data_IF_966880184551
#
_entry.id   IF_966880184551
#
_cell.length_a   1.000
_cell.length_b   1.000
_cell.length_c   1.000
_cell.angle_alpha   90.00
_cell.angle_beta   90.00
_cell.angle_gamma   90.00
#
_symmetry.space_group_name_H-M   'P 1'
#
loop_
_entity.id
_entity.type
_entity.pdbx_description
1 polymer ?
#
# COMPACT_ATOMS: atom_id res chain seq x y z
N UNK A 1 5.05 19.61 -2.99
CA UNK A 1 5.87 18.39 -2.08
C UNK A 1 6.10 17.20 -2.89
N UNK A 2 7.14 16.88 -2.62
CA UNK A 2 7.42 15.61 -3.63
C UNK A 2 7.44 14.31 -2.35
N UNK A 3 6.80 13.17 -3.34
CA UNK A 3 6.55 11.90 -3.46
C UNK A 3 8.02 11.35 -3.40
N UNK A 4 8.37 10.56 -2.91
CA UNK A 4 9.60 9.60 -2.96
C UNK A 4 9.51 8.63 -3.25
N UNK A 5 9.22 7.90 -4.46
CA UNK A 5 8.74 6.90 -4.96
C UNK A 5 9.80 5.60 -5.23
N UNK A 6 9.53 4.07 -4.49
CA UNK A 6 10.21 3.25 -5.00
C UNK A 6 9.48 2.14 -5.96
N UNK A 7 9.80 2.16 -7.07
CA UNK A 7 9.25 1.11 -8.07
C UNK A 7 9.82 -0.22 -8.25
N UNK A 8 9.41 -1.33 -8.12
CA UNK A 8 9.03 -2.69 -7.62
C UNK A 8 8.50 -2.90 -9.21
N UNK A 9 9.17 -3.86 -9.96
CA UNK A 9 8.22 -4.28 -10.92
C UNK A 9 8.39 -5.75 -11.97
N UNK A 10 7.78 -6.60 -12.14
CA UNK A 10 8.10 -7.39 -13.21
C UNK A 10 7.49 -7.48 -14.88
N UNK A 11 7.81 -7.25 -15.70
CA UNK A 11 7.34 -7.48 -16.85
C UNK A 11 6.44 -6.35 -16.90
N UNK A 12 5.10 -6.47 -17.23
CA UNK A 12 3.87 -5.34 -17.21
C UNK A 12 3.19 -5.22 -16.03
N UNK A 13 3.58 -5.25 -14.64
CA UNK A 13 3.14 -5.75 -13.36
C UNK A 13 3.93 -4.88 -12.81
N UNK A 14 3.52 -3.92 -12.12
CA UNK A 14 4.09 -2.85 -11.19
C UNK A 14 3.48 -1.95 -10.24
N UNK A 15 4.50 -2.18 -8.94
CA UNK A 15 4.15 -1.18 -7.74
C UNK A 15 5.19 -0.38 -7.26
N UNK A 16 4.21 0.78 -7.26
CA UNK A 16 4.95 1.93 -6.50
C UNK A 16 4.52 2.08 -5.52
N UNK A 17 5.21 2.37 -4.45
CA UNK A 17 5.44 2.96 -3.18
C UNK A 17 5.66 4.52 -3.18
N UNK A 18 5.35 5.05 -1.98
CA UNK A 18 5.93 6.50 -1.60
C UNK A 18 6.45 6.17 -0.44
N UNK A 19 7.85 6.02 -0.54
CA UNK A 19 8.77 6.17 0.68
C UNK A 19 8.61 6.67 1.59
N UNK A 20 8.43 7.53 1.55
CA UNK A 20 7.97 9.08 2.21
C UNK A 20 6.40 9.06 3.07
N UNK A 21 5.55 8.11 2.80
CA UNK A 21 4.37 7.83 3.03
C UNK A 21 4.15 6.24 3.19
N UNK A 22 4.47 5.67 4.29
CA UNK A 22 4.75 4.58 4.72
C UNK A 22 3.11 4.13 4.25
N UNK A 23 3.03 2.70 4.01
CA UNK A 23 1.44 2.73 3.79
C UNK A 23 0.86 2.46 2.17
N UNK A 24 1.13 4.17 1.88
CA UNK A 24 0.75 4.29 0.23
C UNK A 24 1.68 3.95 -0.67
N UNK A 25 1.11 3.26 -1.90
CA UNK A 25 1.39 2.94 -3.01
C UNK A 25 0.12 3.06 -3.98
N UNK A 26 0.77 2.41 -4.99
CA UNK A 26 0.03 2.60 -6.44
C UNK A 26 0.12 1.50 -7.05
N UNK A 27 -0.57 0.87 -7.97
CA UNK A 27 -0.48 -0.80 -9.01
C UNK A 27 -0.46 0.04 -10.81
N UNK A 28 0.05 -0.31 -11.45
CA UNK A 28 -0.40 -0.17 -12.43
C UNK A 28 0.65 -1.33 -13.67
N UNK A 29 0.27 -1.78 -14.84
CA UNK A 29 1.28 -1.96 -16.15
C UNK A 29 2.26 -1.41 -16.57
N UNK A 30 2.84 -0.53 -16.20
CA UNK A 30 3.40 0.49 -16.01
C UNK A 30 3.85 1.13 -15.10
N UNK A 31 4.86 1.76 -14.78
CA UNK A 31 5.56 3.17 -13.91
C UNK A 31 4.71 4.25 -14.22
N UNK A 32 4.35 4.52 -16.05
CA UNK A 32 3.60 5.70 -16.02
C UNK A 32 2.04 5.30 -15.72
N UNK A 33 1.78 4.50 -15.62
CA UNK A 33 0.19 4.04 -15.04
C UNK A 33 0.63 4.08 -13.74
N UNK A 34 1.33 3.68 -12.94
CA UNK A 34 1.77 3.73 -11.41
C UNK A 34 1.58 5.41 -10.72
N UNK A 35 2.92 5.42 -11.49
CA UNK A 35 2.64 6.78 -11.18
C UNK A 35 1.60 8.17 -11.78
N UNK A 36 0.92 8.08 -12.49
CA UNK A 36 -0.34 9.22 -12.45
C UNK A 36 -1.21 8.65 -11.57
N UNK A 37 -0.97 8.03 -10.71
CA UNK A 37 -2.15 7.37 -9.76
C UNK A 37 -1.98 7.58 -8.30
N UNK A 38 -0.68 7.84 -8.40
CA UNK A 38 0.40 8.52 -7.09
C UNK A 38 0.04 9.48 -6.14
N UNK A 39 0.03 10.65 -7.19
CA UNK A 39 -0.43 12.10 -6.15
C UNK A 39 -2.02 11.81 -5.57
N UNK A 40 -2.91 11.14 -6.58
CA UNK A 40 -4.26 11.15 -5.58
C UNK A 40 -4.08 10.11 -4.66
N UNK A 41 -3.84 9.07 -4.80
CA UNK A 41 -3.50 8.00 -3.28
C UNK A 41 -2.65 8.91 -2.50
N UNK A 42 -1.82 9.72 -2.46
CA UNK A 42 -1.29 10.40 -1.17
C UNK A 42 -2.17 10.78 -1.14
N UNK A 43 -2.87 12.02 -1.76
CA UNK A 43 -3.66 13.05 -1.21
C UNK A 43 -5.19 12.26 -0.25
N UNK A 44 -5.51 11.02 -0.30
CA UNK A 44 -6.28 10.40 0.32
C UNK A 44 -5.29 9.52 1.86
N UNK A 45 -4.64 8.96 1.41
CA UNK A 45 -3.69 8.67 2.44
C UNK A 45 -3.68 10.07 3.48
N UNK A 46 -2.95 11.23 2.91
CA UNK A 46 -2.95 12.49 3.99
C UNK A 46 -4.40 12.77 4.80
N UNK A 47 -5.59 12.34 3.92
CA UNK A 47 -6.75 12.95 4.50
C UNK A 47 -6.97 11.84 5.81
N UNK A 48 -6.80 10.81 5.61
CA UNK A 48 -7.37 9.65 6.47
C UNK A 48 -6.29 9.68 7.58
N UNK A 49 -4.63 10.39 7.54
CA UNK A 49 -4.10 10.96 8.98
C UNK A 49 -4.64 12.33 9.77
N UNK A 50 -5.59 12.63 8.82
CA UNK A 50 -6.01 13.96 9.08
C UNK A 50 -4.92 15.21 8.91
N UNK A 51 -4.24 15.19 7.67
CA UNK A 51 -3.10 15.78 7.32
C UNK A 51 -3.78 16.41 6.32
N UNK A 52 -3.16 17.80 6.60
CA UNK A 52 -3.47 18.81 5.12
C UNK A 52 -2.97 18.13 4.02
N UNK A 53 -3.51 18.54 2.73
CA UNK A 53 -3.38 17.73 1.73
C UNK A 53 -2.87 19.54 0.99
N UNK A 54 -1.16 18.96 0.23
CA UNK A 54 -0.99 20.21 -0.10
C UNK A 54 -1.71 20.56 -1.76
N UNK A 55 -1.41 21.56 -2.21
CA UNK A 55 -2.29 22.09 -3.51
C UNK A 55 -1.61 21.41 -4.82
N UNK A 56 0.39 21.13 -4.47
CA UNK A 56 0.90 20.21 -5.48
C UNK A 56 1.77 19.21 -5.31
N UNK A 57 1.87 18.08 -5.40
CA UNK A 57 2.50 16.95 -5.18
C UNK A 57 3.22 16.12 -6.33
N UNK A 58 4.25 15.64 -6.21
CA UNK A 58 5.14 15.41 -7.31
C UNK A 58 5.23 14.17 -7.37
N UNK A 59 5.05 13.08 -7.39
CA UNK A 59 6.02 11.83 -7.55
C UNK A 59 7.67 11.59 -8.10
N UNK A 60 8.73 11.12 -7.47
CA UNK A 60 10.10 11.50 -7.98
C UNK A 60 10.48 9.63 -7.98
N UNK A 61 10.94 9.42 -8.34
CA UNK A 61 11.47 7.86 -8.69
C UNK A 61 13.01 8.27 -7.96
N UNK A 62 13.19 7.43 -6.61
CA UNK A 62 14.61 7.43 -6.05
C UNK A 62 14.70 6.21 -5.96
N UNK A 63 14.17 4.87 -5.71
CA UNK A 63 14.96 3.75 -6.34
C UNK A 63 13.71 2.81 -7.20
N UNK A 64 14.41 1.82 -7.90
CA UNK A 64 13.31 1.03 -8.97
C UNK A 64 14.26 -0.91 -8.70
N UNK A 65 13.45 -1.98 -8.89
CA UNK A 65 13.71 -2.81 -8.24
C UNK A 65 13.37 -4.20 -9.20
N UNK A 66 13.34 -4.35 -10.11
CA UNK A 66 13.09 -5.66 -10.86
C UNK A 66 13.27 -6.77 -10.27
N UNK A 67 11.95 -7.48 -10.11
CA UNK A 67 11.35 -8.65 -9.18
C UNK A 67 11.01 -9.63 -10.00
N UNK A 68 11.60 -10.90 -9.82
CA UNK A 68 11.34 -12.25 -10.94
C UNK A 68 10.18 -13.12 -9.76
N UNK A 69 9.83 -11.89 -9.07
CA UNK A 69 8.11 -12.28 -8.04
C UNK A 69 6.87 -12.23 -9.02
N UNK A 70 6.05 -12.41 -8.41
CA UNK A 70 4.58 -12.52 -8.87
C UNK A 70 3.92 -11.16 -8.49
N UNK A 71 4.68 -9.99 -8.62
CA UNK A 71 3.97 -8.46 -7.77
C UNK A 71 2.75 -8.35 -8.11
N UNK A 72 2.34 -8.65 -8.86
CA UNK A 72 0.57 -8.48 -9.30
C UNK A 72 -0.07 -9.69 -8.05
N UNK A 73 0.51 -10.39 -7.34
CA UNK A 73 -0.11 -11.16 -6.43
C UNK A 73 0.39 -10.66 -4.93
N UNK A 74 1.35 -9.44 -4.81
CA UNK A 74 1.43 -8.91 -4.03
C UNK A 74 3.05 -9.71 -2.76
N UNK A 75 3.29 -10.35 -4.03
CA UNK A 75 4.86 -10.92 -3.55
C UNK A 75 5.79 -9.89 -3.66
N UNK A 76 6.04 -9.36 -3.04
CA UNK A 76 7.60 -8.53 -2.92
C UNK A 76 8.86 -8.64 -2.22
N UNK A 77 9.89 -8.51 -3.20
CA UNK A 77 11.13 -8.26 -2.33
C UNK A 77 12.19 -7.31 -2.15
N UNK A 78 11.62 -5.91 -2.46
CA UNK A 78 12.38 -4.53 -2.38
C UNK A 78 12.54 -4.27 -1.15
N UNK A 79 13.45 -4.06 -0.62
CA UNK A 79 14.12 -3.19 0.47
C UNK A 79 14.38 -2.22 0.44
N UNK A 80 13.94 -0.64 0.86
CA UNK A 80 13.84 0.42 0.82
C UNK A 80 15.10 0.81 1.04
N UNK A 81 15.64 1.77 0.44
CA UNK A 81 17.51 2.46 0.44
C UNK A 81 17.35 3.10 2.37
N UNK A 82 15.86 3.58 2.17
CA UNK A 82 15.81 3.98 3.43
C UNK A 82 15.78 3.12 4.48
N UNK A 83 15.46 1.74 4.54
CA UNK A 83 15.03 1.06 5.54
C UNK A 83 16.45 0.09 5.77
N UNK A 84 17.30 0.09 5.31
CA UNK A 84 18.86 -0.40 5.45
C UNK A 84 19.26 0.83 6.52
N UNK A 85 18.81 1.69 6.89
CA UNK A 85 19.17 2.38 8.08
C UNK A 85 18.61 1.87 9.92
N UNK A 86 19.11 2.05 10.95
CA UNK A 86 18.52 1.79 11.88
C UNK A 86 17.00 2.66 11.98
N UNK A 87 16.07 2.25 12.79
CA UNK A 87 14.63 3.57 12.84
C UNK A 87 15.06 3.73 14.45
N UNK A 88 15.25 5.41 14.21
CA UNK A 88 15.23 6.60 15.23
C UNK A 88 13.66 6.21 16.32
N UNK A 89 14.41 6.33 17.56
CA UNK A 89 13.03 5.88 18.87
C UNK A 89 11.85 6.83 18.29
N UNK A 90 11.70 7.63 17.83
CA UNK A 90 10.78 8.31 17.21
C UNK A 90 10.19 7.84 15.93
N UNK A 91 10.72 7.55 15.04
CA UNK A 91 10.62 7.18 14.24
C UNK A 91 9.86 5.59 13.74
N UNK A 92 10.20 4.83 15.26
CA UNK A 92 9.32 3.97 15.88
C UNK A 92 7.89 4.07 16.24
N UNK A 93 8.23 5.13 17.12
CA UNK A 93 6.68 5.55 17.73
C UNK A 93 6.15 6.10 16.69
N UNK A 94 5.97 6.72 15.75
CA UNK A 94 5.45 7.30 14.56
C UNK A 94 5.08 6.03 13.99
N UNK A 95 5.99 5.22 13.27
CA UNK A 95 5.24 4.00 12.16
C UNK A 95 4.58 3.10 13.22
N UNK A 96 4.63 2.98 14.38
CA UNK A 96 3.64 2.11 15.48
C UNK A 96 2.70 2.97 15.74
N UNK A 97 2.60 3.60 15.85
CA UNK A 97 1.16 4.80 16.03
C UNK A 97 0.31 4.47 14.76
N UNK A 98 0.53 4.93 13.62
CA UNK A 98 0.00 4.58 12.45
C UNK A 98 -0.27 3.23 11.84
N UNK A 99 0.57 2.06 12.24
CA UNK A 99 0.13 1.01 12.31
C UNK A 99 -1.14 0.59 13.13
N UNK A 100 -0.98 0.99 14.68
CA UNK A 100 -1.91 0.48 15.53
C UNK A 100 -3.47 1.68 14.85
N UNK A 101 -3.29 2.84 14.09
CA UNK A 101 -4.38 3.56 14.00
C UNK A 101 -4.73 2.38 12.35
N UNK A 102 -3.85 2.41 11.94
CA UNK A 102 -4.83 1.27 10.30
C UNK A 102 -5.62 0.21 11.02
N UNK A 103 -5.23 -0.76 12.16
CA UNK A 103 -5.60 -1.80 12.52
C UNK A 103 -7.26 -1.40 13.02
N UNK A 104 -7.42 -0.06 13.85
CA UNK A 104 -8.18 -0.12 14.79
C UNK A 104 -9.54 0.78 13.46
N UNK A 105 -8.99 1.13 12.38
CA UNK A 105 -9.46 1.72 11.28
C UNK A 105 -10.72 0.47 10.46
N UNK A 106 -9.24 -0.38 10.25
CA UNK A 106 -9.48 -1.55 9.77
C UNK A 106 -10.84 -2.43 10.19
N UNK A 107 -10.43 -2.14 11.70
CA UNK A 107 -11.59 -3.06 12.54
C UNK A 107 -13.28 -2.29 12.66
N UNK A 108 -12.89 -1.00 12.54
CA UNK A 108 -14.28 -0.29 12.35
C UNK A 108 -14.59 -0.30 11.20
N UNK A 109 -14.11 -0.35 10.35
CA UNK A 109 -14.60 -0.79 8.65
C UNK A 109 -15.20 -1.65 8.97
N UNK A 110 -14.54 -3.11 9.29
CA UNK A 110 -14.96 -4.22 9.17
C UNK A 110 -16.80 -4.52 10.22
N UNK A 111 -16.44 -3.61 11.08
CA UNK A 111 -18.02 -4.00 12.04
C UNK A 111 -18.89 -2.86 11.34
N UNK A 112 -18.62 -2.05 10.72
CA UNK A 112 -19.47 -1.42 9.74
C UNK A 112 -20.20 -2.03 8.61
N UNK A 113 -19.64 -3.29 8.13
CA UNK A 113 -20.31 -4.01 6.96
C UNK A 113 -21.70 -4.32 7.25
N UNK A 114 -22.65 -4.49 6.45
CA UNK A 114 -23.88 -4.85 6.69
C UNK A 114 -24.01 -6.31 6.68
N UNK A 115 -23.33 -7.02 5.50
CA UNK A 115 -23.35 -8.51 5.15
C UNK A 115 -22.16 -9.02 5.02
N UNK A 116 -21.44 -9.10 6.09
CA UNK A 116 -19.96 -9.35 6.23
C UNK A 116 -19.92 -10.44 4.99
N UNK A 117 -20.31 -11.60 4.95
CA UNK A 117 -20.61 -12.92 4.00
C UNK A 117 -20.96 -12.21 2.47
N UNK A 118 -20.87 -11.13 2.31
CA UNK A 118 -21.10 -11.30 0.67
C UNK A 118 -20.72 -10.80 0.17
N UNK A 119 -20.23 -10.79 -0.97
CA UNK A 119 -19.22 -10.82 -1.93
C UNK A 119 -19.76 -10.24 -3.43
N UNK A 120 -19.11 -9.24 -3.73
CA UNK A 120 -19.16 -8.83 -5.35
C UNK A 120 -17.76 -9.11 -6.14
N UNK A 121 -17.11 -9.63 -5.85
CA UNK A 121 -15.68 -9.46 -6.49
C UNK A 121 -15.52 -11.44 -6.98
N UNK A 122 -15.17 -11.06 -8.06
CA UNK A 122 -14.70 -12.58 -9.09
C UNK A 122 -13.92 -13.41 -8.17
N UNK A 123 -13.89 -15.23 -8.12
CA UNK A 123 -13.12 -15.85 -7.26
C UNK A 123 -11.55 -15.32 -8.28
N UNK A 124 -10.69 -15.13 -7.37
CA UNK A 124 -9.12 -15.38 -8.02
C UNK A 124 -8.47 -16.19 -6.75
N UNK A 125 -7.55 -16.59 -7.77
CA UNK A 125 -5.96 -17.52 -6.86
C UNK A 125 -4.86 -16.94 -7.02
N UNK A 126 -4.11 -16.99 -6.20
CA UNK A 126 -2.48 -16.77 -6.57
C UNK A 126 -1.78 -18.11 -5.91
N UNK A 127 -0.40 -18.11 -6.26
CA UNK A 127 0.39 -18.83 -5.27
C UNK A 127 0.33 -19.48 -4.09
N UNK A 128 -0.07 -18.36 -3.48
CA UNK A 128 -0.91 -18.76 -1.91
C UNK A 128 -2.32 -19.50 -1.36
N UNK A 129 -3.06 -19.34 -2.89
CA UNK A 129 -4.39 -19.88 -2.63
C UNK A 129 -5.65 -19.32 -2.66
N UNK A 130 -6.80 -19.16 -2.21
CA UNK A 130 -7.54 -18.73 -2.97
C UNK A 130 -7.68 -16.66 -2.24
N UNK A 131 -7.90 -16.32 -2.76
CA UNK A 131 -7.66 -14.65 -2.37
C UNK A 131 -9.33 -14.65 -1.40
N UNK A 132 -9.16 -13.70 -0.39
CA UNK A 132 -10.14 -13.05 0.61
C UNK A 132 -11.27 -12.29 -0.24
N UNK A 133 -12.55 -13.28 -0.20
CA UNK A 133 -13.62 -11.81 -1.26
C UNK A 133 -14.75 -11.72 -0.55
N UNK A 134 -15.25 -12.10 0.81
CA UNK A 134 -15.57 -11.15 1.95
C UNK A 134 -14.96 -10.57 2.48
N UNK A 135 -15.68 -9.99 3.18
CA UNK A 135 -15.23 -8.54 4.36
C UNK A 135 -14.61 -9.52 5.74
N UNK A 136 -15.55 -10.74 6.48
CA UNK A 136 -15.20 -11.51 7.24
C UNK A 136 -13.82 -12.40 6.73
N UNK A 137 -13.87 -12.67 5.07
CA UNK A 137 -12.14 -13.73 4.65
C UNK A 137 -11.21 -12.07 4.83
N UNK A 138 -11.35 -11.25 4.86
CA UNK A 138 -10.33 -10.60 4.69
C UNK A 138 -10.37 -9.55 6.13
N UNK A 139 -10.95 -9.75 7.11
CA UNK A 139 -10.86 -9.65 8.17
C UNK A 139 -10.16 -11.09 9.13
N UNK A 140 -10.65 -12.02 8.66
CA UNK A 140 -9.99 -13.62 9.19
C UNK A 140 -8.07 -13.45 8.69
N UNK A 141 -7.92 -13.10 7.95
CA UNK A 141 -7.06 -13.37 7.13
C UNK A 141 -5.71 -12.00 7.68
N UNK A 142 -6.16 -11.18 8.41
CA UNK A 142 -5.08 -9.56 9.33
C UNK A 142 -5.30 -10.27 10.31
N UNK A 143 -5.62 -11.51 10.90
CA UNK A 143 -5.53 -11.56 12.09
C UNK A 143 -3.89 -12.47 12.57
#
# INVERSE_FOLDING_TARGET
>A
MLIRCVWEHNGDDSILYADNFPGAFTRGRSLAEAVGKMAAETASYLRWRGEAVPGAMEPVLVQEKGSDLTVSDADSDVIFDTEKQPLRAEEYEALKALALKSAEDFQALYEAVPDPDRSCLPERRTFYGAVPRTAREMYEHTK
#
